data_IF_718519267551
#
_entry.id   IF_718519267551
#
_cell.length_a   1.000
_cell.length_b   1.000
_cell.length_c   1.000
_cell.angle_alpha   90.00
_cell.angle_beta   90.00
_cell.angle_gamma   90.00
#
_symmetry.space_group_name_H-M   'P 1'
#
loop_
_entity.id
_entity.type
_entity.pdbx_description
1 polymer ?
#
# COMPACT_ATOMS: atom_id res chain seq x y z
N UNK A 1 16.28 22.35 -26.08
CA UNK A 1 16.36 21.66 -24.45
C UNK A 1 15.63 20.03 -24.70
N UNK A 2 16.50 19.34 -24.29
CA UNK A 2 16.14 17.34 -23.89
C UNK A 2 14.78 17.60 -23.17
N UNK A 3 13.89 16.78 -23.89
CA UNK A 3 12.82 16.67 -23.19
C UNK A 3 13.30 16.17 -21.50
N UNK A 4 12.72 16.83 -20.68
CA UNK A 4 12.67 16.30 -19.03
C UNK A 4 11.97 15.02 -19.05
N UNK A 5 12.98 13.82 -18.68
CA UNK A 5 12.43 12.21 -18.68
C UNK A 5 11.32 12.25 -17.67
N UNK A 6 9.99 11.97 -18.14
CA UNK A 6 8.98 12.22 -17.12
C UNK A 6 8.55 10.57 -16.82
N UNK A 7 9.44 9.43 -16.90
CA UNK A 7 9.07 8.11 -16.09
C UNK A 7 9.94 8.01 -14.72
N UNK A 8 9.19 7.56 -14.10
CA UNK A 8 9.23 7.41 -12.74
C UNK A 8 10.15 5.69 -12.20
N UNK A 9 10.48 5.20 -11.26
CA UNK A 9 10.45 3.97 -10.90
C UNK A 9 9.30 3.55 -10.00
N UNK A 10 8.16 2.45 -10.01
CA UNK A 10 7.54 1.70 -9.01
C UNK A 10 8.13 0.75 -8.18
N UNK A 11 8.75 1.27 -6.84
CA UNK A 11 9.16 -0.09 -5.91
C UNK A 11 7.75 -1.06 -5.44
N UNK A 12 7.18 -1.25 -6.26
CA UNK A 12 5.94 -2.15 -5.80
C UNK A 12 5.63 -3.09 -6.73
N UNK A 13 5.36 -4.30 -5.66
CA UNK A 13 5.06 -5.77 -6.64
C UNK A 13 3.62 -5.99 -7.14
N UNK A 14 2.80 -4.87 -6.41
CA UNK A 14 1.15 -4.65 -6.15
C UNK A 14 0.75 -4.26 -7.94
N UNK A 15 -0.20 -5.27 -8.03
CA UNK A 15 -0.70 -4.82 -9.55
C UNK A 15 -1.47 -3.93 -9.46
N UNK A 16 -2.58 -3.76 -8.21
CA UNK A 16 -3.21 -2.31 -8.31
C UNK A 16 -2.61 -1.21 -8.10
N UNK A 17 -1.25 -0.96 -7.72
CA UNK A 17 -0.46 -0.13 -7.66
C UNK A 17 0.23 0.91 -9.29
N UNK A 18 0.12 -0.70 -10.20
CA UNK A 18 0.09 -0.12 -11.16
C UNK A 18 -0.69 0.14 -11.91
N UNK A 19 -1.78 -0.31 -11.54
CA UNK A 19 -3.31 -0.02 -12.63
C UNK A 19 -3.41 1.30 -12.15
N UNK A 20 -3.44 1.60 -10.86
CA UNK A 20 -3.80 3.13 -10.46
C UNK A 20 -3.12 4.22 -11.10
N UNK A 21 -1.60 3.75 -11.59
CA UNK A 21 -0.25 5.10 -11.32
C UNK A 21 -1.02 4.85 -13.46
N UNK A 22 -1.38 4.11 -14.21
CA UNK A 22 -1.56 4.07 -15.43
C UNK A 22 -3.07 4.82 -15.82
N UNK A 23 -3.74 4.80 -14.94
CA UNK A 23 -5.00 5.01 -14.44
C UNK A 23 -4.84 6.98 -15.31
N UNK A 24 -3.92 7.10 -13.98
CA UNK A 24 -3.20 9.00 -14.02
C UNK A 24 -2.24 9.30 -14.92
N UNK A 25 -2.07 8.13 -16.61
CA UNK A 25 -0.81 8.86 -16.67
C UNK A 25 -0.04 8.48 -16.93
N UNK A 26 0.86 7.80 -15.75
CA UNK A 26 2.33 8.29 -15.31
C UNK A 26 2.98 7.25 -15.58
N UNK A 27 4.20 7.35 -16.67
CA UNK A 27 4.90 6.28 -17.25
C UNK A 27 6.08 6.03 -16.03
N UNK A 28 5.67 4.16 -15.87
CA UNK A 28 6.64 4.17 -14.77
C UNK A 28 7.52 2.64 -15.58
N UNK A 29 8.98 2.30 -14.81
CA UNK A 29 9.58 1.04 -14.45
C UNK A 29 9.58 0.22 -13.43
N UNK A 30 9.36 -1.17 -13.38
CA UNK A 30 9.52 -1.74 -11.98
C UNK A 30 10.57 -1.57 -11.57
N UNK A 31 11.32 -1.56 -10.03
CA UNK A 31 12.18 -1.20 -9.46
C UNK A 31 11.88 -2.46 -8.04
N UNK A 32 11.86 -3.64 -8.34
CA UNK A 32 11.20 -4.42 -7.37
C UNK A 32 12.32 -4.73 -6.15
N UNK A 33 12.53 -4.92 -5.03
CA UNK A 33 12.79 -4.84 -3.96
C UNK A 33 13.07 -6.43 -3.19
N UNK A 34 13.87 -7.31 -2.86
CA UNK A 34 13.41 -8.58 -2.67
C UNK A 34 12.62 -8.41 -1.34
N UNK A 35 12.04 -9.73 -1.08
CA UNK A 35 11.03 -10.19 0.01
C UNK A 35 11.66 -10.98 0.62
N UNK A 36 12.41 -12.28 -0.38
CA UNK A 36 12.47 -13.63 0.22
C UNK A 36 14.15 -13.57 -0.42
N UNK A 37 14.84 -13.98 0.38
CA UNK A 37 16.50 -14.14 0.10
C UNK A 37 16.81 -14.51 1.12
N UNK A 38 18.18 -15.61 0.68
CA UNK A 38 19.36 -16.22 1.82
C UNK A 38 19.42 -15.02 3.02
N UNK A 39 19.19 -13.45 2.46
CA UNK A 39 19.97 -12.61 3.77
C UNK A 39 18.58 -11.92 4.39
N UNK A 40 17.08 -12.83 4.26
CA UNK A 40 15.78 -11.86 4.69
C UNK A 40 15.35 -10.99 3.53
N UNK A 41 14.36 -10.04 3.54
CA UNK A 41 14.04 -9.10 2.81
C UNK A 41 14.45 -8.26 2.67
N UNK A 42 14.79 -6.90 2.03
CA UNK A 42 15.94 -5.84 1.60
C UNK A 42 14.65 -4.82 2.42
N UNK A 43 13.44 -4.74 2.93
CA UNK A 43 12.95 -4.42 4.12
C UNK A 43 12.22 -5.16 4.83
N UNK A 44 12.32 -5.45 5.95
CA UNK A 44 11.94 -5.71 7.02
C UNK A 44 10.23 -4.84 7.46
N UNK A 45 9.17 -5.75 7.19
CA UNK A 45 8.29 -5.18 7.37
C UNK A 45 7.73 -5.63 9.03
N UNK A 46 8.38 -5.44 9.63
CA UNK A 46 8.09 -5.90 11.36
C UNK A 46 7.04 -4.64 11.87
N UNK A 47 6.69 -4.83 12.68
CA UNK A 47 5.87 -3.75 13.65
C UNK A 47 6.92 -3.91 15.14
N UNK A 48 6.97 -2.50 15.08
CA UNK A 48 7.97 -2.47 16.63
C UNK A 48 7.39 -2.24 17.56
N UNK A 49 7.65 -2.86 18.86
CA UNK A 49 7.03 -2.90 20.50
C UNK A 49 6.70 -1.52 20.68
N UNK A 50 5.42 -1.24 20.48
CA UNK A 50 4.34 -0.27 20.79
C UNK A 50 4.47 0.80 19.74
N UNK A 51 5.09 0.76 18.65
CA UNK A 51 4.83 1.16 17.26
C UNK A 51 3.17 1.04 17.01
N UNK A 52 2.76 2.68 16.99
CA UNK A 52 1.77 3.01 16.40
C UNK A 52 1.55 2.88 14.84
N UNK A 53 0.03 2.53 14.63
CA UNK A 53 -0.41 2.29 12.84
C UNK A 53 0.41 3.53 11.99
N UNK A 54 0.12 4.21 12.40
CA UNK A 54 0.30 5.55 11.50
C UNK A 54 2.35 5.45 11.48
N UNK A 55 2.67 5.58 12.49
CA UNK A 55 4.74 5.66 12.46
C UNK A 55 5.06 4.42 11.85
N UNK A 56 4.12 3.15 12.25
CA UNK A 56 4.76 1.63 11.26
C UNK A 56 4.25 2.23 9.45
N UNK A 57 3.59 2.83 8.96
CA UNK A 57 3.50 2.92 7.87
C UNK A 57 3.79 3.79 7.34
N UNK A 58 4.31 4.88 8.03
CA UNK A 58 5.16 5.65 7.46
C UNK A 58 6.78 5.53 7.57
N UNK A 59 7.08 4.89 8.26
CA UNK A 59 8.47 3.99 8.57
C UNK A 59 9.11 2.98 7.52
N UNK A 60 7.50 2.29 7.07
CA UNK A 60 8.11 1.16 6.35
C UNK A 60 8.11 1.87 4.80
N UNK A 61 7.39 3.03 4.66
CA UNK A 61 7.34 3.59 3.54
C UNK A 61 8.23 4.13 3.28
N UNK A 62 8.91 4.61 4.25
CA UNK A 62 10.50 5.58 4.05
C UNK A 62 11.56 4.53 4.17
N UNK A 63 11.59 3.64 4.21
CA UNK A 63 12.84 2.32 4.58
C UNK A 63 12.57 1.70 3.01
N UNK A 64 11.47 1.82 2.55
CA UNK A 64 11.22 1.19 0.61
C UNK A 64 12.27 2.13 0.00
N UNK A 65 11.70 3.57 0.07
CA UNK A 65 11.80 4.46 -0.45
C UNK A 65 13.47 4.69 -0.52
N UNK A 66 14.47 4.86 0.58
CA UNK A 66 15.51 4.64 0.75
C UNK A 66 16.10 3.65 -0.02
N UNK A 67 15.65 2.07 0.65
CA UNK A 67 16.14 1.10 -0.24
C UNK A 67 16.08 0.79 -1.45
N UNK A 68 15.18 1.22 -2.02
CA UNK A 68 15.09 1.37 -3.54
C UNK A 68 15.69 2.59 -4.42
N UNK A 69 16.18 3.28 -4.17
CA UNK A 69 17.04 4.05 -4.20
C UNK A 69 18.34 4.14 -4.00
N UNK A 70 18.96 3.44 -2.98
CA UNK A 70 20.14 2.62 -3.31
C UNK A 70 20.18 1.76 -4.00
N UNK A 71 19.17 0.81 -4.13
CA UNK A 71 19.05 -0.12 -5.01
C UNK A 71 19.49 0.05 -6.73
N UNK A 72 18.73 1.34 -7.10
CA UNK A 72 18.85 1.99 -8.21
C UNK A 72 20.00 2.21 -8.47
N UNK A 73 20.61 2.80 -7.68
CA UNK A 73 22.44 3.67 -7.50
C UNK A 73 22.98 2.35 -7.86
N UNK A 74 22.93 1.10 -6.76
CA UNK A 74 24.40 0.35 -6.93
C UNK A 74 23.57 -0.80 -8.44
N UNK A 75 22.66 -0.96 -9.01
CA UNK A 75 22.16 -1.26 -10.51
C UNK A 75 22.87 -0.65 -11.40
N UNK A 76 23.52 0.50 -11.11
CA UNK A 76 23.64 1.58 -12.19
C UNK A 76 22.33 1.93 -13.28
N UNK A 77 21.40 2.39 -12.82
CA UNK A 77 20.36 2.77 -13.69
C UNK A 77 20.29 3.83 -13.43
N UNK A 78 19.38 4.25 -14.56
CA UNK A 78 19.28 5.80 -14.55
C UNK A 78 18.36 6.53 -13.41
N UNK A 79 19.38 7.65 -12.57
CA UNK A 79 18.46 8.17 -12.04
C UNK A 79 17.49 9.01 -12.59
N UNK A 80 16.19 8.66 -11.72
CA UNK A 80 14.68 9.01 -11.91
C UNK A 80 14.29 8.92 -10.37
N UNK A 81 13.32 9.31 -10.06
CA UNK A 81 12.22 9.66 -8.84
C UNK A 81 11.69 7.90 -8.98
N UNK A 82 11.98 7.49 -7.61
CA UNK A 82 11.77 5.99 -7.16
C UNK A 82 10.36 6.64 -6.07
N UNK A 83 9.35 6.46 -6.71
CA UNK A 83 7.82 5.83 -5.70
C UNK A 83 7.75 4.22 -5.31
N UNK A 84 7.13 4.72 -3.88
CA UNK A 84 7.22 3.59 -2.98
C UNK A 84 5.47 3.78 -2.21
N UNK A 85 4.87 2.74 -2.12
CA UNK A 85 3.61 2.99 -0.78
C UNK A 85 3.68 1.80 0.07
N UNK A 86 3.18 1.94 1.25
CA UNK A 86 2.95 0.66 2.19
C UNK A 86 1.26 1.27 2.58
N UNK A 87 0.53 0.16 2.77
CA UNK A 87 -0.86 0.05 3.06
C UNK A 87 -1.03 -0.73 4.62
N UNK A 88 -1.79 -0.24 5.60
CA UNK A 88 -1.68 -1.38 7.13
C UNK A 88 -3.35 -0.70 7.14
N UNK A 89 -3.78 -1.90 7.81
CA UNK A 89 -5.43 -2.17 8.30
C UNK A 89 -4.93 -1.92 9.71
N UNK A 90 -6.17 -0.54 10.43
CA UNK A 90 -5.57 -0.99 11.86
C UNK A 90 -7.82 -0.97 12.32
N UNK A 91 -8.08 -1.22 13.50
CA UNK A 91 -8.65 -1.41 14.51
C UNK A 91 -8.57 -1.49 15.52
N UNK A 92 -8.99 -0.59 16.44
CA UNK A 92 -8.25 0.39 17.88
C UNK A 92 -7.22 0.01 18.22
N UNK A 93 -6.48 0.74 17.23
CA UNK A 93 -4.81 0.83 17.23
C UNK A 93 -3.84 -0.55 16.91
N UNK A 94 -4.75 -1.72 16.91
CA UNK A 94 -3.98 -2.74 16.52
C UNK A 94 -4.06 -2.71 15.15
N UNK A 95 -2.68 -3.40 14.85
CA UNK A 95 -2.72 -3.59 12.97
C UNK A 95 -2.70 -4.73 12.45
N UNK A 96 -3.65 -5.15 11.42
CA UNK A 96 -3.92 -5.94 11.11
C UNK A 96 -3.47 -6.66 9.79
N UNK A 97 -2.22 -7.23 9.88
CA UNK A 97 -1.77 -7.49 8.56
C UNK A 97 -2.19 -8.55 7.87
N UNK A 98 -1.21 -9.22 6.46
CA UNK A 98 -1.83 -10.07 5.73
C UNK A 98 -2.17 -11.70 6.94
N UNK A 99 -3.29 -12.23 6.64
CA UNK A 99 -3.38 -13.63 6.79
C UNK A 99 -2.70 -14.37 6.69
N UNK A 100 -1.90 -15.09 7.86
CA UNK A 100 -1.24 -16.70 7.07
C UNK A 100 -2.21 -17.66 6.67
N UNK A 101 -3.22 -17.69 7.32
CA UNK A 101 -4.28 -18.98 6.99
C UNK A 101 -5.97 -18.47 7.33
N UNK A 102 -6.18 -19.68 6.88
CA UNK A 102 -8.15 -19.23 7.53
C UNK A 102 -8.36 -18.85 8.54
N UNK A 103 -7.87 -19.28 9.47
CA UNK A 103 -7.79 -18.87 10.88
C UNK A 103 -7.81 -17.99 11.25
N UNK A 104 -6.55 -17.38 11.04
CA UNK A 104 -6.22 -15.89 10.85
C UNK A 104 -7.45 -14.90 10.07
N UNK A 105 -7.67 -15.43 9.06
CA UNK A 105 -8.46 -14.47 8.22
C UNK A 105 -10.09 -14.65 8.50
N UNK A 106 -10.37 -16.04 9.16
CA UNK A 106 -11.17 -15.65 9.56
C UNK A 106 -11.62 -15.01 11.13
N UNK A 107 -10.93 -14.95 11.85
CA UNK A 107 -10.49 -14.09 12.95
C UNK A 107 -10.45 -12.20 12.65
N UNK A 108 -10.31 -11.88 10.97
CA UNK A 108 -9.97 -10.85 10.89
C UNK A 108 -11.35 -10.16 10.60
N UNK A 109 -11.84 -10.88 10.09
CA UNK A 109 -13.46 -10.84 9.46
C UNK A 109 -14.31 -10.40 10.47
N UNK A 110 -14.55 -11.25 11.73
CA UNK A 110 -14.88 -11.56 12.77
C UNK A 110 -14.76 -10.10 13.83
N UNK A 111 -13.51 -9.75 13.82
CA UNK A 111 -13.07 -8.57 14.38
C UNK A 111 -13.53 -7.43 13.35
N UNK A 112 -13.57 -7.24 11.75
CA UNK A 112 -14.05 -6.21 11.06
C UNK A 112 -15.78 -6.11 10.81
N UNK A 113 -16.36 -7.39 11.03
CA UNK A 113 -17.74 -7.19 10.94
C UNK A 113 -18.73 -6.46 11.52
N UNK A 114 -19.23 -5.93 11.63
CA UNK A 114 -20.41 -4.59 11.66
C UNK A 114 -19.91 -3.18 12.15
N UNK A 115 -18.13 -3.10 11.88
CA UNK A 115 -17.25 -2.11 12.77
C UNK A 115 -16.95 -1.27 11.82
N UNK A 116 -16.63 0.33 12.22
CA UNK A 116 -15.63 0.64 11.42
C UNK A 116 -14.09 0.77 11.88
N UNK A 117 -12.88 0.25 10.50
CA UNK A 117 -12.03 0.38 10.90
C UNK A 117 -11.37 1.40 9.36
N UNK A 118 -9.69 1.71 10.38
CA UNK A 118 -8.99 2.45 9.37
C UNK A 118 -8.14 1.66 8.10
N UNK A 119 -8.49 2.73 7.09
CA UNK A 119 -7.10 2.24 6.48
C UNK A 119 -6.03 3.06 6.12
N UNK A 120 -5.24 2.88 6.08
CA UNK A 120 -3.46 3.89 5.96
C UNK A 120 -2.82 3.79 4.99
N UNK A 121 -2.94 4.54 4.31
CA UNK A 121 -1.46 4.29 2.89
C UNK A 121 -0.37 5.22 2.76
N UNK A 122 0.48 4.93 2.90
CA UNK A 122 1.66 5.87 3.03
C UNK A 122 2.38 5.73 1.76
N UNK A 123 2.64 7.13 0.64
CA UNK A 123 3.33 7.32 -0.32
C UNK A 123 4.73 8.24 -0.40
N UNK A 124 5.70 7.42 -0.78
CA UNK A 124 7.07 8.44 -0.74
C UNK A 124 7.51 8.34 -2.13
N UNK A 125 7.89 9.63 -2.09
CA UNK A 125 8.71 9.99 -3.87
C UNK A 125 10.13 10.60 -3.10
N UNK A 126 11.14 9.74 -3.76
CA UNK A 126 12.35 9.98 -3.24
C UNK A 126 13.18 10.39 -4.99
N UNK A 127 13.60 10.97 -5.09
CA UNK A 127 14.66 11.70 -6.11
C UNK A 127 16.05 12.93 -5.74
N UNK A 128 17.34 11.80 -6.04
CA UNK A 128 18.19 12.63 -4.97
C UNK A 128 18.11 12.60 -3.47
N UNK A 129 18.44 13.71 -3.60
CA UNK A 129 18.61 14.08 -1.90
C UNK A 129 17.57 14.76 -1.23
N UNK A 130 16.01 15.19 -2.33
CA UNK A 130 15.23 15.09 -2.22
C UNK A 130 14.13 13.98 -1.54
N UNK A 131 12.98 13.95 -0.73
CA UNK A 131 11.73 13.54 0.00
C UNK A 131 11.02 13.95 0.40
N UNK A 132 9.59 13.57 -0.27
CA UNK A 132 8.16 13.57 -0.08
C UNK A 132 7.96 12.32 0.19
N UNK A 133 6.96 12.70 1.54
CA UNK A 133 6.10 11.59 2.19
C UNK A 133 4.54 12.05 2.43
N UNK A 134 3.62 11.74 2.05
CA UNK A 134 2.27 11.82 2.22
C UNK A 134 1.64 10.43 2.56
N UNK A 135 0.57 10.53 4.38
CA UNK A 135 -0.23 9.86 4.60
C UNK A 135 -1.57 9.43 4.56
N UNK A 136 -1.94 9.03 3.95
CA UNK A 136 -3.80 9.06 3.65
C UNK A 136 -4.95 8.55 4.52
N UNK A 137 -5.56 9.03 5.57
CA UNK A 137 -6.23 7.50 6.35
C UNK A 137 -7.78 7.80 5.72
N UNK A 138 -8.36 6.82 5.07
CA UNK A 138 -9.65 6.06 5.29
C UNK A 138 -10.25 5.63 5.92
N UNK A 139 -11.71 6.00 6.56
CA UNK A 139 -12.36 4.93 7.15
C UNK A 139 -12.94 3.63 6.21
N UNK A 140 -13.09 2.64 6.81
CA UNK A 140 -14.02 1.49 6.57
C UNK A 140 -14.93 1.16 7.21
N UNK A 141 -16.30 0.73 7.20
CA UNK A 141 -17.29 0.16 7.51
C UNK A 141 -18.30 -1.11 6.94
N UNK A 142 -17.44 -1.81 7.42
CA UNK A 142 -18.83 -3.38 7.26
C UNK A 142 -20.20 -3.36 7.94
N UNK A 143 -20.68 -4.26 6.77
CA UNK A 143 -22.27 -4.60 7.32
C UNK A 143 -21.73 -5.86 8.46
N UNK A 144 -22.60 -5.88 9.26
CA UNK A 144 -22.30 -7.61 10.18
C UNK A 144 -22.48 -8.72 9.15
N UNK A 145 -21.56 -9.69 9.37
CA UNK A 145 -21.67 -10.19 8.37
C UNK A 145 -22.13 -11.85 9.60
N UNK A 146 -22.12 -12.95 8.62
CA UNK A 146 -22.77 -13.93 9.58
C UNK A 146 -21.44 -15.18 9.54
N UNK A 147 -21.20 -15.79 10.18
CA UNK A 147 -20.09 -16.95 10.20
C UNK A 147 -20.10 -17.94 8.75
N UNK A 148 -21.28 -18.16 8.30
CA UNK A 148 -21.34 -18.50 6.66
C UNK A 148 -20.49 -18.00 5.56
N UNK A 149 -21.08 -16.30 5.84
CA UNK A 149 -19.95 -15.38 4.80
C UNK A 149 -18.60 -15.50 5.19
N UNK A 150 -18.69 -15.19 6.32
CA UNK A 150 -17.11 -15.21 6.54
C UNK A 150 -16.64 -16.20 5.79
N UNK A 151 -17.34 -17.52 6.60
CA UNK A 151 -16.12 -18.95 6.03
C UNK A 151 -16.03 -19.24 4.30
N UNK A 152 -17.24 -18.73 4.16
CA UNK A 152 -16.98 -18.64 2.50
C UNK A 152 -15.91 -17.76 1.42
N UNK A 153 -15.94 -16.29 2.44
CA UNK A 153 -14.91 -15.73 1.84
C UNK A 153 -13.42 -16.08 2.74
N UNK A 154 -13.22 -16.42 3.61
CA UNK A 154 -11.99 -17.01 4.20
C UNK A 154 -10.83 -17.97 3.43
N UNK A 155 -12.08 -18.91 2.31
CA UNK A 155 -11.91 -20.50 1.95
C UNK A 155 -11.49 -19.79 0.37
N UNK A 156 -11.65 -18.66 0.18
CA UNK A 156 -11.21 -17.39 -1.35
C UNK A 156 -9.53 -17.24 -1.18
N UNK A 157 -9.15 -17.49 -2.23
CA UNK A 157 -7.85 -16.67 -2.62
C UNK A 157 -7.27 -15.13 -2.11
N UNK A 158 -8.89 -14.43 -2.18
CA UNK A 158 -8.37 -13.34 -2.14
C UNK A 158 -7.97 -12.66 -0.61
N UNK A 159 -8.18 -12.72 0.39
CA UNK A 159 -7.60 -12.13 1.53
C UNK A 159 -6.18 -12.26 1.69
N UNK A 160 -5.50 -13.09 1.46
CA UNK A 160 -3.79 -13.76 1.69
C UNK A 160 -3.04 -12.96 1.28
N UNK A 161 -3.08 -11.89 0.51
CA UNK A 161 -1.73 -10.82 0.13
C UNK A 161 -2.47 -9.60 0.10
N UNK A 162 -3.31 -9.32 0.89
CA UNK A 162 -3.97 -8.18 1.21
C UNK A 162 -3.89 -7.57 3.20
N UNK A 163 -3.40 -6.66 3.37
CA UNK A 163 -3.72 -6.02 5.01
C UNK A 163 -5.17 -5.80 5.00
N UNK A 164 -5.41 -6.72 6.29
CA UNK A 164 -6.90 -6.95 7.04
C UNK A 164 -7.76 -7.91 6.57
N UNK A 165 -7.04 -8.50 5.12
CA UNK A 165 -7.80 -10.27 4.98
C UNK A 165 -8.75 -9.74 3.60
N UNK A 166 -8.85 -8.62 3.44
CA UNK A 166 -9.46 -8.19 2.33
C UNK A 166 -9.42 -7.09 1.38
N UNK A 167 -10.15 -7.38 0.08
CA UNK A 167 -9.78 -6.07 -1.06
C UNK A 167 -11.52 -5.41 -1.17
N UNK A 168 -10.89 -3.88 -0.99
CA UNK A 168 -12.37 -3.06 -1.83
C UNK A 168 -12.87 -3.20 -3.00
N UNK A 169 -12.02 -3.66 -3.74
CA UNK A 169 -12.09 -4.00 -5.54
C UNK A 169 -13.24 -5.11 -5.39
N UNK A 170 -12.69 -6.37 -4.52
CA UNK A 170 -12.97 -7.46 -5.19
C UNK A 170 -14.21 -8.33 -4.46
N UNK A 171 -14.27 -9.23 -3.66
CA UNK A 171 -15.65 -9.74 -3.58
C UNK A 171 -15.91 -9.19 -2.17
N UNK A 172 -15.22 -8.69 -1.12
CA UNK A 172 -15.67 -8.39 0.02
C UNK A 172 -16.67 -6.96 -0.32
N UNK A 173 -15.95 -6.43 -1.34
CA UNK A 173 -17.17 -4.66 -1.57
C UNK A 173 -18.26 -5.01 -0.89
N UNK A 174 -19.11 -6.19 -1.08
CA UNK A 174 -20.56 -6.90 -0.84
C UNK A 174 -20.27 -6.56 0.43
N UNK A 175 -19.53 -6.50 1.42
CA UNK A 175 -19.33 -6.11 3.13
C UNK A 175 -19.57 -4.46 3.52
N UNK A 176 -18.81 -4.29 2.42
CA UNK A 176 -18.55 -2.90 2.62
C UNK A 176 -19.87 -1.59 3.08
N UNK A 177 -20.42 -1.37 3.43
CA UNK A 177 -21.59 -0.14 3.62
C UNK A 177 -21.22 1.04 4.00
N UNK A 178 -20.04 1.58 3.75
CA UNK A 178 -19.79 3.20 3.91
C UNK A 178 -18.19 2.80 3.98
N UNK A 179 -17.55 4.42 3.08
CA UNK A 179 -16.71 4.58 3.43
C UNK A 179 -16.04 5.76 3.23
N UNK A 180 -15.40 6.50 4.08
CA UNK A 180 -14.86 7.90 4.07
C UNK A 180 -13.31 8.00 3.57
N UNK A 181 -13.05 8.98 2.79
CA UNK A 181 -11.92 8.98 2.13
C UNK A 181 -11.37 8.51 0.85
N UNK A 182 -10.42 7.91 0.55
CA UNK A 182 -9.81 7.88 -0.69
C UNK A 182 -10.08 6.39 -1.03
N UNK A 183 -10.90 6.01 -2.14
CA UNK A 183 -10.81 4.79 -2.40
C UNK A 183 -9.64 4.47 -2.76
N UNK A 184 -9.48 4.81 -3.77
CA UNK A 184 -7.80 4.50 -4.76
C UNK A 184 -6.47 4.68 -3.19
N UNK A 185 -6.70 4.77 -2.01
CA UNK A 185 -6.11 4.57 -1.38
C UNK A 185 -6.44 3.67 -0.53
N UNK A 186 -7.66 3.42 -0.37
CA UNK A 186 -7.85 2.02 0.50
C UNK A 186 -7.24 0.88 -0.68
N UNK A 187 -7.64 0.94 -2.02
CA UNK A 187 -6.61 -0.06 -2.63
C UNK A 187 -4.95 -0.16 -2.78
N UNK A 188 -4.84 1.02 -2.33
CA UNK A 188 -3.15 1.03 -1.52
C UNK A 188 -2.54 1.93 -2.35
N UNK A 189 -3.05 2.97 -3.22
CA UNK A 189 -2.31 4.43 -3.72
C UNK A 189 -3.02 5.09 -3.99
N UNK A 190 -3.34 6.66 -2.86
CA UNK A 190 -4.30 7.75 -2.91
C UNK A 190 -3.48 8.31 -4.27
N UNK A 191 -4.68 8.59 -4.83
CA UNK A 191 -4.22 8.90 -6.26
C UNK A 191 -4.02 10.81 -6.16
N UNK A 192 -4.66 11.31 -5.55
CA UNK A 192 -4.92 12.68 -5.47
C UNK A 192 -3.56 13.11 -4.77
N UNK A 193 -3.63 12.59 -3.77
CA UNK A 193 -2.32 12.40 -3.03
C UNK A 193 -0.57 12.34 -3.45
N UNK A 194 -0.93 11.21 -4.34
CA UNK A 194 0.31 10.95 -5.25
C UNK A 194 0.50 11.45 -6.47
N UNK A 195 -0.39 12.12 -7.23
CA UNK A 195 -0.53 13.21 -8.27
C UNK A 195 0.33 14.46 -7.99
N UNK A 196 0.42 14.77 -6.42
CA UNK A 196 0.39 15.99 -5.94
C UNK A 196 2.17 16.16 -5.78
N UNK A 197 2.58 14.77 -5.34
CA UNK A 197 3.77 14.39 -4.66
C UNK A 197 4.54 14.03 -6.68
N UNK A 198 4.16 13.88 -7.25
CA UNK A 198 5.10 13.58 -8.59
C UNK A 198 4.95 15.01 -9.14
N UNK A 199 4.03 16.00 -9.14
CA UNK A 199 4.40 17.45 -9.97
C UNK A 199 5.28 17.86 -8.79
N UNK A 200 5.65 17.91 -7.65
CA UNK A 200 6.47 18.60 -6.94
C UNK A 200 7.66 18.02 -7.31
N UNK A 201 7.90 16.82 -7.86
CA UNK A 201 9.55 16.23 -8.43
C UNK A 201 9.60 16.60 -10.12
N UNK A 202 8.55 17.35 -10.59
CA UNK A 202 8.22 17.69 -11.75
C UNK A 202 7.85 17.03 -13.21
N UNK A 203 7.13 16.08 -12.32
CA UNK A 203 6.04 14.77 -12.91
C UNK A 203 5.15 15.44 -13.33
N UNK A 204 4.79 15.13 -14.95
CA UNK A 204 3.29 15.26 -15.50
C UNK A 204 2.36 14.72 -15.34
N UNK A 205 0.83 14.23 -15.03
CA UNK A 205 0.21 13.56 -14.25
C UNK A 205 -1.09 13.97 -15.13
N UNK A 206 -1.15 14.81 -15.93
CA UNK A 206 -2.35 15.43 -17.44
C UNK A 206 -1.28 16.51 -18.23
#
# INVERSE_FOLDING_TARGET
MKPIDQKIYLASKSPRRRELLRQVGVEFELLLLRENSARGPDVPELVQPGEAPLAYVERVTREKAETASATMLSRRLRVRPVLTADTTVTLDGRILGKPEGDAEALEMLRLLSGRTHQVLTSVALKHLDDFWQVTHTSDVTFATLTEETMRAYSALPEPYDKAGGYAIQGRAAQFIKHIAGSHSGIMGLPLYETTQLLQQAGIRTL
#
